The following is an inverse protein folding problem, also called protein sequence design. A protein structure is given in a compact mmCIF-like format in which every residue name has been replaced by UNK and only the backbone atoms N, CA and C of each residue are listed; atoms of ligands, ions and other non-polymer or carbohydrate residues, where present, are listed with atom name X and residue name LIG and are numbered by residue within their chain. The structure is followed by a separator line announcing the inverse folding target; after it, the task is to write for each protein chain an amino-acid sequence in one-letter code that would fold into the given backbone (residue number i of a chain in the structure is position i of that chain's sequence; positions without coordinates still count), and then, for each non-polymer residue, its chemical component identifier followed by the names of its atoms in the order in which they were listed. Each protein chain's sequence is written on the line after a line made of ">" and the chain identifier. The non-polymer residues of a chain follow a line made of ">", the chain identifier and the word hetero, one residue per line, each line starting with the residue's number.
data_IF_599394926389
#
_entry.id   IF_599394926389
#
_cell.length_a   1.000
_cell.length_b   1.000
_cell.length_c   1.000
_cell.angle_alpha   90.00
_cell.angle_beta   90.00
_cell.angle_gamma   90.00
#
_symmetry.space_group_name_H-M   'P 1'
#
loop_
_entity.id
_entity.type
_entity.pdbx_description
1 polymer ?
#
# COMPACT_ATOMS: atom_id res chain seq x y z
N UNK A 1 2.61 11.75 0.82
CA UNK A 1 1.44 11.27 0.31
C UNK A 1 1.61 10.13 -1.27
N UNK A 2 3.38 10.34 -1.63
CA UNK A 2 3.15 9.08 -2.76
C UNK A 2 3.10 7.52 -2.32
N UNK A 3 3.40 6.96 -1.50
CA UNK A 3 2.92 5.80 -1.39
C UNK A 3 1.23 5.65 -1.15
N UNK A 4 0.55 6.27 -0.21
CA UNK A 4 -0.36 6.50 -0.46
C UNK A 4 -1.77 6.67 -1.76
N UNK A 5 -0.82 7.37 -2.38
CA UNK A 5 -1.33 7.49 -3.92
C UNK A 5 -1.22 6.71 -4.69
N UNK A 6 0.30 6.15 -4.40
CA UNK A 6 0.61 4.57 -5.28
C UNK A 6 -0.51 3.40 -4.62
N UNK A 7 -0.50 3.32 -3.40
CA UNK A 7 -1.87 2.21 -2.63
C UNK A 7 -3.41 2.43 -3.58
N UNK A 8 -3.82 3.73 -3.23
CA UNK A 8 -4.95 3.84 -4.35
C UNK A 8 -4.94 4.03 -5.87
N UNK A 9 -3.96 4.23 -6.42
CA UNK A 9 -3.66 3.90 -7.72
C UNK A 9 -3.69 2.30 -8.14
N UNK A 10 -3.10 1.75 -7.25
CA UNK A 10 -2.83 0.24 -7.36
C UNK A 10 -4.45 -0.49 -7.00
N UNK A 11 -5.30 0.45 -6.28
CA UNK A 11 -6.56 -0.65 -6.05
C UNK A 11 -7.47 -0.59 -6.90
N UNK A 12 -7.53 0.94 -7.16
CA UNK A 12 -8.50 1.20 -8.46
C UNK A 12 -7.87 0.67 -9.70
N UNK A 13 -7.14 0.30 -10.55
CA UNK A 13 -5.99 -0.51 -11.69
C UNK A 13 -6.70 -1.81 -11.23
N UNK A 14 -6.96 -2.22 -10.42
CA UNK A 14 -7.10 -3.86 -9.74
C UNK A 14 -8.71 -3.84 -9.99
N UNK A 15 -9.56 -2.76 -9.18
CA UNK A 15 -11.13 -3.09 -9.62
C UNK A 15 -11.44 -2.46 -10.73
N UNK A 16 -10.40 -1.71 -11.11
CA UNK A 16 -10.77 -1.74 -13.33
C UNK A 16 -10.02 -3.10 -14.21
N UNK A 17 -10.08 -4.03 -13.64
CA UNK A 17 -9.50 -5.51 -13.91
C UNK A 17 -8.14 -5.40 -14.47
N UNK A 18 -7.51 -4.77 -14.27
CA UNK A 18 -5.98 -4.21 -14.40
C UNK A 18 -4.73 -4.56 -13.14
N UNK A 19 -3.75 -4.85 -13.61
CA UNK A 19 -2.54 -4.79 -12.78
C UNK A 19 -2.48 -6.31 -11.66
N UNK A 20 -1.83 -6.15 -10.41
CA UNK A 20 -1.45 -7.09 -10.01
C UNK A 20 -2.42 -7.46 -8.68
N UNK A 21 -2.46 -8.51 -8.10
CA UNK A 21 -3.22 -9.07 -7.54
C UNK A 21 -3.08 -8.87 -6.06
N UNK A 22 -1.81 -7.98 -5.70
CA UNK A 22 -1.04 -7.76 -4.46
C UNK A 22 -0.27 -6.56 -4.75
N UNK A 23 -0.18 -5.98 -3.50
CA UNK A 23 0.35 -4.71 -3.09
C UNK A 23 1.51 -4.67 -2.57
N UNK A 24 2.69 -4.37 -2.48
CA UNK A 24 3.80 -4.39 -1.80
C UNK A 24 4.01 -2.99 -0.72
N UNK A 25 3.23 -3.22 0.55
CA UNK A 25 4.22 -1.94 1.43
C UNK A 25 5.03 -2.12 1.71
N UNK A 26 6.02 -1.22 1.71
CA UNK A 26 7.55 -0.82 2.08
C UNK A 26 7.24 -1.03 3.95
N UNK A 27 8.57 -2.01 4.83
CA UNK A 27 8.97 -1.27 5.71
C UNK A 27 10.16 -0.65 5.37
N UNK A 28 10.18 1.15 5.63
CA UNK A 28 11.09 1.85 5.79
C UNK A 28 11.86 1.68 6.75
N UNK A 29 13.44 1.99 7.01
CA UNK A 29 14.30 1.89 7.53
C UNK A 29 14.12 1.80 9.19
N UNK A 30 13.09 2.59 9.85
CA UNK A 30 12.66 2.32 10.91
C UNK A 30 11.51 1.52 11.64
N UNK A 31 11.45 0.55 10.45
CA UNK A 31 10.54 -0.98 10.97
C UNK A 31 11.18 -2.19 9.67
N UNK A 32 12.08 -1.94 9.23
CA UNK A 32 12.33 -3.06 8.57
C UNK A 32 13.64 -4.20 9.28
N UNK A 33 14.17 -3.53 10.30
CA UNK A 33 14.82 -4.33 11.35
C UNK A 33 16.50 -4.70 10.56
N UNK A 34 17.41 -5.57 10.39
CA UNK A 34 18.44 -6.11 9.77
C UNK A 34 18.05 -6.28 8.65
N UNK A 35 17.00 -6.17 8.20
CA UNK A 35 16.95 -6.68 6.64
C UNK A 35 17.00 -5.53 5.58
N UNK A 36 18.31 -6.20 4.14
CA UNK A 36 18.12 -4.95 3.37
C UNK A 36 16.68 -4.48 3.05
N UNK A 37 15.89 -5.32 2.31
CA UNK A 37 14.44 -4.74 2.23
C UNK A 37 13.41 -5.61 3.18
N UNK A 38 12.87 -5.31 3.70
CA UNK A 38 11.19 -6.43 4.18
C UNK A 38 9.61 -5.24 3.91
N UNK A 39 8.74 -6.45 3.21
CA UNK A 39 7.76 -5.98 2.50
C UNK A 39 6.89 -6.99 3.32
N UNK A 40 5.36 -6.18 3.47
CA UNK A 40 3.93 -6.63 3.74
C UNK A 40 3.35 -6.89 2.33
N UNK A 41 2.70 -7.73 2.24
CA UNK A 41 1.90 -7.82 0.91
C UNK A 41 0.75 -8.03 1.00
N UNK A 42 -0.36 -6.78 0.58
CA UNK A 42 -2.06 -6.70 0.87
C UNK A 42 -2.60 -7.27 -0.61
N UNK A 43 -3.25 -8.61 -0.48
CA UNK A 43 -4.06 -9.28 -1.46
C UNK A 43 -5.26 -7.86 -1.87
N UNK A 44 -5.41 -7.95 -2.93
CA UNK A 44 -6.70 -7.02 -3.45
C UNK A 44 -7.88 -8.06 -2.93
N UNK A 45 -8.58 -8.90 -3.43
CA UNK A 45 -9.24 -9.65 -3.18
C UNK A 45 -9.88 -9.96 -1.66
N UNK A 46 -8.96 -9.84 -0.69
CA UNK A 46 -9.22 -9.90 1.08
C UNK A 46 -8.90 -7.69 1.74
N UNK A 47 -9.30 -7.08 0.41
CA UNK A 47 -10.05 -5.87 0.97
C UNK A 47 -11.16 -6.04 0.99
N UNK A 48 -11.72 -5.82 2.49
CA UNK A 48 -13.51 -5.36 2.20
C UNK A 48 -13.34 -3.90 2.57
N UNK A 49 -12.52 -2.79 2.96
CA UNK A 49 -12.76 -1.51 3.43
C UNK A 49 -11.39 -1.38 3.60
N UNK A 50 -10.92 0.35 3.07
CA UNK A 50 -9.94 0.88 3.61
C UNK A 50 -10.12 2.69 4.07
N UNK A 51 -9.59 2.96 4.77
CA UNK A 51 -9.74 5.00 4.98
C UNK A 51 -8.62 5.56 4.42
N UNK A 52 -8.51 6.83 3.97
CA UNK A 52 -7.19 7.67 3.92
C UNK A 52 -7.66 8.47 4.97
N UNK A 53 -7.10 8.94 5.56
CA UNK A 53 -6.85 10.44 6.27
C UNK A 53 -5.52 11.71 5.79
N UNK A 54 -6.08 12.39 5.87
CA UNK A 54 -5.37 13.49 5.43
C UNK A 54 -5.19 14.54 6.67
N UNK A 55 -3.92 14.80 7.63
CA UNK A 55 -3.73 16.07 8.36
C UNK A 55 -3.77 17.05 7.96
N UNK A 56 -3.94 18.33 8.75
CA UNK A 56 -3.76 19.46 7.75
C UNK A 56 -2.44 20.37 9.09
N UNK A 57 -2.10 19.72 9.93
CA UNK A 57 -1.49 19.95 10.94
C UNK A 57 -0.10 19.12 10.94
N UNK A 58 0.99 19.62 11.19
CA UNK A 58 2.23 18.74 11.77
C UNK A 58 2.50 19.05 12.92
#
# INVERSE_FOLDING_TARGET
>A
MDEVNSFITWYENKQAGTGKASYAINKHDNYKGPFTSRKDYVIFDKILTFSVNEYSAK
#
